data_IF_650091364224
#
_entry.id   IF_650091364224
#
_cell.length_a   1.000
_cell.length_b   1.000
_cell.length_c   1.000
_cell.angle_alpha   90.00
_cell.angle_beta   90.00
_cell.angle_gamma   90.00
#
_symmetry.space_group_name_H-M   'P 1'
#
loop_
_entity.id
_entity.type
_entity.pdbx_description
1 polymer ?
#
# COMPACT_ATOMS: atom_id res chain seq x y z
N UNK A 1 6.80 4.23 38.69
CA UNK A 1 7.93 3.56 37.86
C UNK A 1 8.38 4.38 36.21
N UNK A 2 9.59 5.35 36.40
CA UNK A 2 10.97 4.84 36.63
C UNK A 2 10.88 5.04 34.77
N UNK A 3 11.67 6.31 34.13
CA UNK A 3 11.85 5.78 33.07
C UNK A 3 13.67 5.52 33.11
N UNK A 4 14.15 4.53 32.04
CA UNK A 4 15.21 4.18 31.54
C UNK A 4 15.65 5.04 30.17
N UNK A 5 16.46 5.83 30.63
CA UNK A 5 17.34 6.21 29.15
C UNK A 5 18.68 5.48 29.25
N UNK A 6 19.08 4.95 27.90
CA UNK A 6 20.20 4.33 27.90
C UNK A 6 21.15 4.91 26.59
N UNK A 7 22.22 5.68 26.97
CA UNK A 7 23.43 6.30 26.10
C UNK A 7 24.48 5.14 26.30
N UNK A 8 24.86 4.96 24.91
CA UNK A 8 26.32 4.64 24.89
C UNK A 8 26.32 5.32 23.67
N UNK A 9 28.07 5.58 23.61
CA UNK A 9 28.86 6.59 22.93
C UNK A 9 30.05 5.87 21.92
N UNK A 10 29.70 5.69 20.73
CA UNK A 10 31.49 5.75 19.99
C UNK A 10 32.40 4.71 19.95
N UNK A 11 32.23 4.52 18.58
CA UNK A 11 34.26 4.79 18.03
C UNK A 11 34.08 4.40 16.68
N UNK A 12 34.96 5.56 16.11
CA UNK A 12 35.08 5.23 14.56
C UNK A 12 36.41 4.21 14.49
N UNK A 13 35.78 3.48 13.42
CA UNK A 13 37.14 2.87 12.65
C UNK A 13 37.35 3.28 11.08
N UNK A 14 38.28 3.49 10.96
CA UNK A 14 38.91 3.87 9.75
C UNK A 14 40.19 2.92 9.41
N UNK A 15 39.49 2.24 8.29
CA UNK A 15 41.13 1.68 7.14
C UNK A 15 40.59 1.32 5.98
N UNK A 16 41.29 1.50 5.07
CA UNK A 16 42.00 2.18 3.74
C UNK A 16 41.69 0.55 2.68
N UNK A 17 41.17 1.38 1.30
CA UNK A 17 41.39 0.59 -0.12
C UNK A 17 42.15 -0.84 -0.01
N UNK A 18 41.74 -1.09 -1.32
CA UNK A 18 41.80 -2.31 -2.19
C UNK A 18 40.92 -2.23 -3.43
N UNK A 19 41.30 -2.33 -4.78
CA UNK A 19 40.33 -2.07 -5.61
C UNK A 19 41.00 -3.75 -6.53
N UNK A 20 39.50 -3.82 -7.31
CA UNK A 20 39.35 -4.69 -8.41
C UNK A 20 39.26 -6.14 -8.20
N UNK A 21 37.86 -6.68 -9.06
CA UNK A 21 38.01 -8.21 -8.95
C UNK A 21 36.68 -8.10 -9.79
N UNK A 22 36.31 -8.09 -11.04
CA UNK A 22 35.37 -8.07 -11.94
C UNK A 22 34.88 -9.77 -11.79
N UNK A 23 33.13 -9.99 -11.90
CA UNK A 23 32.63 -11.24 -11.70
C UNK A 23 31.28 -11.35 -11.32
N UNK A 24 30.89 -10.98 -12.62
CA UNK A 24 29.64 -12.07 -12.97
C UNK A 24 28.34 -11.49 -12.40
N UNK A 25 27.09 -11.17 -13.09
CA UNK A 25 26.47 -10.66 -13.34
C UNK A 25 25.24 -12.11 -13.11
N UNK A 26 24.51 -12.37 -12.11
CA UNK A 26 23.46 -13.06 -11.50
C UNK A 26 22.68 -12.25 -10.43
N UNK A 27 21.71 -11.46 -11.40
CA UNK A 27 20.61 -10.98 -11.13
C UNK A 27 19.56 -12.46 -11.21
N UNK A 28 19.74 -13.40 -9.98
CA UNK A 28 19.28 -14.45 -9.83
C UNK A 28 17.84 -14.56 -10.81
N UNK A 29 17.43 -15.57 -11.78
CA UNK A 29 16.62 -15.33 -12.28
C UNK A 29 15.07 -15.65 -11.69
N UNK A 30 14.89 -16.16 -9.98
CA UNK A 30 13.64 -16.55 -9.43
C UNK A 30 12.93 -14.86 -9.20
N UNK A 31 13.47 -13.86 -9.51
CA UNK A 31 12.76 -12.34 -9.26
C UNK A 31 11.49 -12.30 -10.27
N UNK A 32 12.15 -12.77 -11.26
CA UNK A 32 11.21 -12.85 -12.55
C UNK A 32 9.91 -13.54 -13.04
N UNK A 33 10.06 -14.47 -12.15
CA UNK A 33 8.77 -15.40 -12.27
C UNK A 33 7.42 -15.39 -11.04
N UNK A 34 8.07 -14.47 -10.47
CA UNK A 34 6.72 -13.67 -8.99
C UNK A 34 6.15 -12.49 -9.65
N UNK A 35 7.41 -12.00 -10.46
CA UNK A 35 6.80 -10.35 -10.76
C UNK A 35 5.60 -10.63 -12.04
N UNK A 36 6.36 -11.63 -13.00
CA UNK A 36 5.10 -12.13 -14.10
C UNK A 36 3.51 -12.34 -13.92
N UNK A 37 3.70 -13.50 -12.85
CA UNK A 37 2.56 -13.81 -12.08
C UNK A 37 1.28 -13.07 -11.46
N UNK A 38 1.69 -12.13 -10.76
CA UNK A 38 1.06 -10.64 -10.46
C UNK A 38 -0.14 -9.97 -11.79
N UNK A 39 0.85 -9.25 -12.87
CA UNK A 39 0.77 -8.99 -14.21
C UNK A 39 0.14 -9.29 -15.02
N UNK A 40 -0.38 -11.25 -14.92
CA UNK A 40 -1.04 -11.37 -15.57
C UNK A 40 -2.96 -11.96 -15.36
N UNK A 41 -2.73 -11.25 -14.21
CA UNK A 41 -4.01 -11.33 -13.69
C UNK A 41 -5.05 -10.19 -13.71
N UNK A 42 -4.36 -9.36 -14.33
CA UNK A 42 -5.19 -8.06 -14.43
C UNK A 42 -6.21 -8.10 -15.79
N UNK A 43 -6.79 -7.60 -15.79
CA UNK A 43 -7.95 -6.76 -14.93
C UNK A 43 -8.43 -7.89 -14.28
N UNK A 44 -9.10 -7.52 -13.20
CA UNK A 44 -9.91 -8.25 -12.31
C UNK A 44 -10.98 -7.47 -11.29
N UNK A 45 -11.98 -8.32 -11.06
CA UNK A 45 -13.12 -7.46 -10.07
C UNK A 45 -11.93 -6.96 -8.77
N UNK A 46 -13.14 -6.60 -7.91
CA UNK A 46 -12.49 -6.73 -6.54
C UNK A 46 -12.31 -7.72 -5.95
N UNK A 47 -11.97 -8.01 -4.94
CA UNK A 47 -12.26 -9.26 -3.78
C UNK A 47 -13.34 -8.56 -2.99
N UNK A 48 -14.29 -9.57 -2.30
CA UNK A 48 -15.29 -9.13 -1.01
C UNK A 48 -14.21 -8.58 -0.07
N UNK A 49 -13.44 -8.77 0.11
CA UNK A 49 -12.34 -8.74 1.53
C UNK A 49 -11.95 -7.02 1.05
N UNK A 50 -11.46 -6.93 -0.54
CA UNK A 50 -11.37 -5.11 -0.25
C UNK A 50 -12.51 -4.17 -0.81
N UNK A 51 -13.57 -5.04 -1.34
CA UNK A 51 -15.02 -4.21 -0.96
C UNK A 51 -14.92 -3.81 0.06
N UNK A 52 -15.15 -4.45 1.05
CA UNK A 52 -15.49 -4.31 2.47
C UNK A 52 -14.63 -3.52 2.91
N UNK A 53 -13.27 -3.44 3.17
CA UNK A 53 -12.36 -2.44 3.26
C UNK A 53 -12.10 -1.49 2.82
N UNK A 54 -12.98 -0.83 1.31
CA UNK A 54 -12.61 0.18 0.95
C UNK A 54 -14.15 1.35 1.18
N UNK A 55 -15.35 0.21 1.48
CA UNK A 55 -16.46 0.43 2.00
C UNK A 55 -16.89 1.09 3.16
N UNK A 56 -15.83 0.50 3.89
CA UNK A 56 -16.23 0.48 5.28
C UNK A 56 -15.36 1.91 5.97
N UNK A 57 -14.24 2.34 4.93
CA UNK A 57 -13.21 3.50 4.69
C UNK A 57 -14.04 4.48 4.43
N UNK A 58 -15.04 4.31 3.12
CA UNK A 58 -15.51 5.41 2.77
C UNK A 58 -16.97 5.65 3.67
N UNK A 59 -17.46 4.82 4.20
CA UNK A 59 -18.31 5.12 5.07
C UNK A 59 -17.58 6.35 6.41
N UNK A 60 -16.73 7.07 6.34
CA UNK A 60 -16.06 7.81 7.24
C UNK A 60 -16.01 9.12 6.66
N UNK A 61 -16.77 9.15 4.93
CA UNK A 61 -16.93 10.36 4.62
C UNK A 61 -18.08 11.14 4.66
N UNK A 62 -18.06 12.16 5.04
CA UNK A 62 -19.28 12.85 6.05
C UNK A 62 -20.23 13.56 4.99
N UNK A 63 -19.60 13.97 3.42
CA UNK A 63 -20.04 14.32 2.01
C UNK A 63 -19.08 13.46 0.95
N UNK A 64 -20.11 13.70 -0.09
CA UNK A 64 -19.48 12.97 -1.14
C UNK A 64 -18.87 11.73 -1.13
N UNK A 65 -19.68 10.77 -0.28
CA UNK A 65 -19.74 9.30 -0.49
C UNK A 65 -19.77 9.00 -1.51
N UNK A 66 -21.09 9.54 -2.25
CA UNK A 66 -21.86 9.05 -3.13
C UNK A 66 -21.40 9.13 -4.61
N UNK A 67 -20.32 9.49 -4.54
CA UNK A 67 -19.93 9.51 -5.89
C UNK A 67 -18.97 8.52 -5.87
N UNK A 68 -18.46 8.05 -5.11
CA UNK A 68 -17.39 6.71 -4.64
C UNK A 68 -17.88 5.22 -4.39
N UNK A 69 -18.61 5.37 -3.83
CA UNK A 69 -19.96 4.16 -3.65
C UNK A 69 -20.38 3.40 -5.07
N UNK A 70 -21.04 4.92 -6.21
CA UNK A 70 -21.07 4.06 -6.88
C UNK A 70 -19.98 3.39 -8.08
N UNK A 71 -18.88 4.33 -7.69
CA UNK A 71 -17.90 3.97 -8.36
C UNK A 71 -17.07 2.54 -7.94
N UNK A 72 -17.06 2.04 -6.97
CA UNK A 72 -16.99 0.80 -6.17
C UNK A 72 -17.51 -0.54 -7.05
N UNK A 73 -18.42 -0.17 -7.01
CA UNK A 73 -19.52 -1.53 -7.35
C UNK A 73 -18.83 -1.72 -8.74
N UNK A 74 -18.50 -1.04 -9.44
CA UNK A 74 -17.90 -0.91 -11.05
C UNK A 74 -16.33 -1.13 -10.94
N UNK A 75 -15.55 -0.79 -9.79
CA UNK A 75 -14.35 -0.79 -9.69
C UNK A 75 -13.48 -2.09 -10.14
N UNK A 76 -12.66 -1.85 -11.38
CA UNK A 76 -11.56 -3.38 -11.46
C UNK A 76 -10.26 -2.56 -10.99
N UNK A 77 -10.02 -3.91 -10.67
CA UNK A 77 -7.79 -3.79 -9.92
C UNK A 77 -7.46 -3.55 -11.55
N UNK A 78 -6.77 -2.86 -11.91
CA UNK A 78 -5.74 -2.47 -13.12
C UNK A 78 -3.96 -3.48 -12.60
N UNK A 79 -3.70 -3.46 -11.25
CA UNK A 79 -2.31 -4.02 -11.02
C UNK A 79 -2.24 -3.61 -9.40
N UNK A 80 -1.08 -4.05 -8.69
CA UNK A 80 -0.60 -4.03 -7.61
C UNK A 80 0.77 -4.35 -6.95
N UNK A 81 0.34 -4.00 -5.97
CA UNK A 81 1.90 -4.20 -5.61
C UNK A 81 2.90 -5.19 -6.22
N UNK A 82 4.79 -5.50 -6.54
CA UNK A 82 5.13 -6.33 -6.75
C UNK A 82 6.06 -6.87 -5.43
N UNK A 83 5.60 -5.79 -4.31
CA UNK A 83 6.28 -6.13 -3.12
C UNK A 83 5.68 -7.10 -2.40
N UNK A 84 4.94 -7.30 -2.29
CA UNK A 84 4.18 -8.57 -1.51
C UNK A 84 3.40 -7.79 -0.57
N UNK A 85 2.94 -6.44 -0.33
CA UNK A 85 2.27 -5.74 -0.02
C UNK A 85 0.23 -6.05 -0.80
N UNK A 86 -0.64 -5.65 -0.13
CA UNK A 86 -1.62 -5.88 -0.63
C UNK A 86 -2.38 -4.58 -1.28
N UNK A 87 -1.50 -3.87 -1.76
CA UNK A 87 -1.58 -2.38 -2.55
C UNK A 87 -1.99 -2.47 -3.41
N UNK A 88 -3.40 -2.24 -3.77
CA UNK A 88 -4.15 -2.55 -5.83
C UNK A 88 -4.26 -1.17 -6.40
N UNK A 89 -4.18 -0.98 -7.81
CA UNK A 89 -4.09 0.16 -8.22
C UNK A 89 -6.02 -0.15 -8.93
N UNK A 90 -6.95 0.95 -9.07
CA UNK A 90 -8.33 0.77 -10.01
C UNK A 90 -8.03 1.20 -11.15
N UNK A 91 -8.87 0.95 -12.41
CA UNK A 91 -8.21 1.47 -13.58
C UNK A 91 -9.85 2.37 -13.77
N UNK A 92 -9.33 3.66 -13.42
CA UNK A 92 -9.54 5.44 -13.26
C UNK A 92 -10.26 5.35 -14.54
N UNK A 93 -11.46 5.54 -14.49
CA UNK A 93 -12.46 5.95 -15.60
C UNK A 93 -12.14 7.57 -15.62
N UNK A 94 -10.86 8.02 -15.05
CA UNK A 94 -10.26 9.62 -15.29
C UNK A 94 -10.02 9.82 -16.98
N UNK A 95 -11.33 10.71 -17.70
CA UNK A 95 -10.44 10.93 -18.98
C UNK A 95 -9.15 12.16 -18.75
N UNK A 96 -9.58 12.59 -17.74
CA UNK A 96 -8.13 13.65 -17.70
C UNK A 96 -6.77 13.31 -17.38
N UNK A 97 -6.35 13.02 -18.21
CA UNK A 97 -4.54 12.75 -18.40
C UNK A 97 -3.61 13.31 -17.69
N UNK A 98 -2.82 12.97 -16.73
CA UNK A 98 -1.74 14.07 -16.13
C UNK A 98 -2.00 14.42 -14.98
N UNK A 99 -3.37 13.91 -13.67
CA UNK A 99 -3.87 14.39 -12.80
C UNK A 99 -2.91 13.47 -12.04
N UNK A 100 -2.11 14.16 -11.10
CA UNK A 100 -1.61 13.24 -9.58
C UNK A 100 -2.43 12.85 -9.29
N UNK A 101 -2.69 11.78 -8.32
CA UNK A 101 -3.44 10.25 -7.18
C UNK A 101 -3.24 11.74 -6.32
N UNK A 102 -4.16 11.96 -5.28
CA UNK A 102 -4.64 12.63 -3.62
C UNK A 102 -4.81 11.79 -2.96
N UNK A 103 -4.51 11.23 -2.00
CA UNK A 103 -4.83 10.95 -0.69
C UNK A 103 -6.67 11.10 -0.52
N UNK A 104 -7.62 10.76 -0.15
CA UNK A 104 -8.74 10.77 0.12
C UNK A 104 -9.19 10.59 1.47
N UNK A 105 -8.58 9.50 2.06
CA UNK A 105 -9.05 9.11 2.94
C UNK A 105 -7.67 8.42 3.92
N UNK A 106 -7.37 8.89 5.27
CA UNK A 106 -6.23 8.13 5.57
C UNK A 106 -6.99 7.04 6.70
N UNK A 107 -6.30 6.00 7.00
CA UNK A 107 -7.07 4.98 8.36
C UNK A 107 -5.61 4.48 8.94
N UNK A 108 -5.49 4.07 9.81
CA UNK A 108 -4.78 2.72 10.55
C UNK A 108 -5.42 1.15 10.75
N UNK A 109 -4.81 0.29 10.62
CA UNK A 109 -5.11 -1.07 11.04
C UNK A 109 -3.58 -1.68 11.58
N UNK A 110 -4.67 -3.19 11.35
CA UNK A 110 -3.83 -4.05 11.72
C UNK A 110 -3.99 -5.61 11.10
N UNK A 111 -3.06 -5.99 10.70
CA UNK A 111 -3.25 -6.69 9.10
C UNK A 111 -3.27 -8.42 10.64
N UNK A 112 -3.82 -9.28 9.59
CA UNK A 112 -4.07 -10.74 10.19
C UNK A 112 -2.72 -10.99 10.85
N UNK A 113 -1.56 -10.85 10.40
CA UNK A 113 -0.34 -10.92 11.22
C UNK A 113 -0.50 -10.72 12.47
N UNK A 114 -1.07 -9.26 13.07
CA UNK A 114 -0.81 -8.62 13.74
C UNK A 114 0.31 -7.40 14.07
N UNK A 115 0.42 -6.86 12.13
CA UNK A 115 1.02 -5.99 11.98
C UNK A 115 0.20 -4.89 12.19
N UNK A 116 1.07 -3.48 12.42
CA UNK A 116 0.35 -2.42 12.83
C UNK A 116 0.48 -1.77 11.10
N UNK A 117 -0.62 -1.10 10.61
CA UNK A 117 -0.46 -0.33 8.87
C UNK A 117 -1.14 0.62 8.57
N UNK A 118 -0.77 1.22 8.04
CA UNK A 118 -1.29 2.37 7.38
C UNK A 118 -2.12 2.00 6.05
N UNK A 119 -3.21 2.36 5.99
CA UNK A 119 -4.20 2.51 4.37
C UNK A 119 -4.15 3.89 4.39
N UNK A 120 -4.43 4.09 2.83
CA UNK A 120 -4.68 5.58 2.00
C UNK A 120 -5.58 4.77 1.45
N UNK A 121 -6.75 5.73 1.11
CA UNK A 121 -7.16 5.56 -0.03
C UNK A 121 -6.80 6.51 -1.53
N UNK A 122 -6.69 6.37 -2.53
CA UNK A 122 -6.29 7.49 -3.41
C UNK A 122 -7.57 7.99 -4.14
N UNK A 123 -7.58 9.07 -4.88
CA UNK A 123 -8.49 9.48 -6.01
C UNK A 123 -7.30 10.17 -6.52
N UNK A 124 -7.99 9.68 -8.24
CA UNK A 124 -7.07 10.84 -9.34
C UNK A 124 -8.55 11.14 -10.22
N UNK A 125 -8.38 12.72 -10.61
CA UNK A 125 -9.67 13.35 -11.31
C UNK A 125 -10.95 13.16 -11.06
N UNK A 126 -10.95 12.84 -9.33
CA UNK A 126 -12.34 12.59 -8.97
C UNK A 126 -12.92 11.34 -9.22
N UNK A 127 -11.85 10.25 -9.28
CA UNK A 127 -12.05 9.10 -9.36
C UNK A 127 -11.56 8.20 -8.40
N UNK A 128 -11.70 7.16 -7.83
CA UNK A 128 -11.01 5.96 -6.87
C UNK A 128 -9.51 5.92 -7.96
N UNK A 129 -8.79 5.73 -7.24
CA UNK A 129 -7.88 5.45 -8.08
C UNK A 129 -6.48 4.14 -7.64
N UNK A 130 -6.62 3.72 -6.39
CA UNK A 130 -6.12 2.66 -5.37
C UNK A 130 -6.11 2.91 -4.35
N UNK A 131 -6.02 1.59 -3.70
CA UNK A 131 -6.10 1.49 -2.34
C UNK A 131 -4.25 1.00 -1.70
N UNK A 132 -3.52 2.07 -0.80
CA UNK A 132 -2.30 1.05 -0.43
C UNK A 132 -2.18 1.34 1.02
N UNK A 133 -1.78 0.05 1.27
CA UNK A 133 -1.97 -0.51 2.70
C UNK A 133 0.05 -1.05 2.82
N UNK A 134 0.77 0.40 4.01
CA UNK A 134 2.16 0.24 4.41
C UNK A 134 1.91 -0.45 5.51
N UNK A 135 3.34 -1.50 5.57
CA UNK A 135 3.43 -1.45 7.12
C UNK A 135 4.69 -0.69 7.90
N UNK A 136 4.38 -0.41 9.31
CA UNK A 136 4.50 0.30 9.60
C UNK A 136 6.44 0.11 9.97
N UNK A 137 6.62 -0.89 10.23
CA UNK A 137 7.62 -2.01 10.92
C UNK A 137 8.31 -2.10 9.81
N UNK A 138 8.24 -2.05 8.68
CA UNK A 138 8.55 -2.42 7.29
C UNK A 138 8.57 -3.90 6.93
N UNK A 139 8.03 -4.43 7.71
CA UNK A 139 7.31 -6.00 6.51
C UNK A 139 7.20 -6.15 5.35
N UNK A 140 7.88 -6.81 4.33
CA UNK A 140 7.52 -6.84 3.28
C UNK A 140 6.54 -7.77 2.89
N UNK A 141 6.07 -8.54 3.48
CA UNK A 141 4.82 -9.53 3.26
C UNK A 141 3.76 -9.30 4.43
N UNK A 142 2.41 -8.44 4.00
CA UNK A 142 1.34 -8.50 5.09
C UNK A 142 0.00 -9.24 4.12
N UNK A 143 -1.00 -9.26 5.08
CA UNK A 143 -2.31 -9.98 4.16
C UNK A 143 -3.03 -8.37 4.30
N UNK A 144 -4.08 -7.89 3.55
CA UNK A 144 -5.07 -7.01 3.61
C UNK A 144 -5.86 -7.13 5.01
N UNK A 145 -5.63 -5.86 5.55
CA UNK A 145 -6.85 -5.90 7.25
C UNK A 145 -7.98 -6.23 6.87
N UNK A 146 -8.46 -6.48 7.58
CA UNK A 146 -9.66 -6.41 7.95
C UNK A 146 -10.57 -5.55 8.06
N UNK A 147 -11.64 -4.91 7.33
CA UNK A 147 -12.34 -3.54 7.98
C UNK A 147 -12.50 -3.25 9.34
N UNK A 148 -12.77 -4.26 10.10
CA UNK A 148 -13.32 -3.98 11.61
C UNK A 148 -12.18 -3.75 12.24
N UNK A 149 -10.80 -3.72 11.65
CA UNK A 149 -9.57 -3.50 12.56
C UNK A 149 -9.45 -2.30 11.93
N UNK A 150 -9.79 -1.33 11.99
CA UNK A 150 -9.47 -0.15 10.93
C UNK A 150 -9.83 1.01 12.53
N UNK A 151 -9.17 1.85 12.40
CA UNK A 151 -9.41 3.20 13.65
C UNK A 151 -8.18 4.05 13.00
N UNK A 152 -8.61 5.09 13.79
CA UNK A 152 -8.22 6.62 13.45
C UNK A 152 -8.73 7.43 11.64
N UNK A 153 -9.51 6.97 11.30
CA UNK A 153 -9.94 6.91 10.50
C UNK A 153 -10.33 8.28 10.24
N UNK A 154 -9.86 9.20 8.57
CA UNK A 154 -10.13 10.65 8.76
C UNK A 154 -10.14 11.18 7.21
N UNK A 155 -10.29 11.78 6.48
CA UNK A 155 -10.76 12.58 5.58
C UNK A 155 -9.26 13.50 5.38
N UNK A 156 -8.95 13.47 4.19
CA UNK A 156 -7.92 14.91 3.50
C UNK A 156 -8.60 15.77 3.02
N UNK A 157 -8.72 17.02 4.19
CA UNK A 157 -9.54 18.27 3.51
C UNK A 157 -8.51 18.96 2.72
#
# INVERSE_FOLDING_TARGET
>A
MTYIRVIAAGRQIRKRSGRSGSGGDACRTEDLTMAISNELSYPRPLTAEEHDLIEAMLGALRSGVGRYIGQLEEAEVAGGCGCGCPSINFSAESTVTGTKPIPVILADAESPEGVPVGIILWARGGCLSGLEVHPWDGADVIRLPHADSLRNLRTVD
#
